data_IF_450137864218
#
_entry.id   IF_450137864218
#
_cell.length_a   1.000
_cell.length_b   1.000
_cell.length_c   1.000
_cell.angle_alpha   90.00
_cell.angle_beta   90.00
_cell.angle_gamma   90.00
#
_symmetry.space_group_name_H-M   'P 1'
#
loop_
_entity.id
_entity.type
_entity.pdbx_description
1 polymer ?
#
# COMPACT_ATOMS: atom_id res chain seq x y z
N UNK A 1 -4.29 -14.97 -4.21
CA UNK A 1 -5.46 -14.46 -3.97
C UNK A 1 -4.93 -13.17 -4.22
N UNK A 2 -5.84 -12.03 -4.47
CA UNK A 2 -5.73 -10.50 -4.48
C UNK A 2 -6.54 -9.76 -2.80
N UNK A 3 -5.36 -9.14 -2.36
CA UNK A 3 -5.81 -8.84 -1.35
C UNK A 3 -5.38 -6.95 -1.52
N UNK A 4 -7.51 -6.16 -1.27
CA UNK A 4 -7.26 -4.89 -1.09
C UNK A 4 -5.86 -4.09 0.14
N UNK A 5 -5.36 -3.19 -0.31
CA UNK A 5 -4.41 -2.32 0.75
C UNK A 5 -5.10 -0.94 0.44
N UNK A 6 -5.30 -0.20 1.64
CA UNK A 6 -5.76 1.10 1.54
C UNK A 6 -4.50 2.23 1.83
N UNK A 7 -3.34 2.01 1.25
CA UNK A 7 -2.24 3.01 2.18
C UNK A 7 -2.46 4.12 1.96
N UNK A 8 -2.48 5.27 3.15
CA UNK A 8 -2.30 6.71 2.55
C UNK A 8 -1.11 7.35 4.04
N UNK A 9 -0.77 8.55 4.02
CA UNK A 9 -0.77 8.92 4.64
C UNK A 9 -1.24 9.87 5.65
N UNK A 10 -0.34 10.71 6.63
CA UNK A 10 -1.43 11.26 7.82
C UNK A 10 -0.62 12.37 8.77
N UNK A 11 -0.69 13.12 8.93
CA UNK A 11 0.14 13.94 9.42
C UNK A 11 0.71 13.62 10.68
N UNK A 12 -0.02 12.79 11.93
CA UNK A 12 0.52 12.14 12.82
C UNK A 12 -0.34 10.68 13.25
N UNK A 13 0.65 9.76 13.31
CA UNK A 13 -0.17 8.09 13.61
C UNK A 13 -1.32 8.33 14.84
N UNK A 14 -0.90 8.71 15.70
CA UNK A 14 -2.08 8.66 16.82
C UNK A 14 -3.16 8.51 16.81
N UNK A 15 -3.45 10.18 16.37
CA UNK A 15 -5.03 10.65 16.27
C UNK A 15 -5.38 9.28 14.64
N UNK A 16 -5.04 8.93 14.11
CA UNK A 16 -5.28 7.74 13.00
C UNK A 16 -5.80 6.79 14.03
N UNK A 17 -4.58 5.80 14.66
CA UNK A 17 -5.21 5.27 15.22
C UNK A 17 -5.90 5.05 15.70
N UNK A 18 -6.06 5.84 16.73
CA UNK A 18 -7.38 6.19 17.48
C UNK A 18 -8.59 5.90 16.62
N UNK A 19 -9.11 6.63 15.37
CA UNK A 19 -10.03 6.70 14.66
C UNK A 19 -10.63 5.00 14.31
N UNK A 20 -9.52 4.75 13.55
CA UNK A 20 -9.32 3.16 12.86
C UNK A 20 -9.23 2.12 13.94
N UNK A 21 -8.54 1.97 14.82
CA UNK A 21 -8.02 0.90 16.17
C UNK A 21 -9.78 1.09 16.90
N UNK A 22 -9.58 2.12 17.41
CA UNK A 22 -10.39 3.08 18.83
C UNK A 22 -11.90 2.93 18.34
N UNK A 23 -12.49 3.83 17.54
CA UNK A 23 -13.69 4.42 16.80
C UNK A 23 -14.04 2.88 16.36
N UNK A 24 -13.44 2.78 15.24
CA UNK A 24 -13.54 1.66 14.22
C UNK A 24 -13.73 0.19 14.95
N UNK A 25 -12.44 -0.02 15.80
CA UNK A 25 -12.43 -1.25 16.20
C UNK A 25 -11.33 -2.87 15.26
N UNK A 26 -11.13 -1.93 14.09
CA UNK A 26 -9.69 -2.40 13.33
C UNK A 26 -8.54 -2.96 14.05
N UNK A 27 -7.87 -4.42 13.74
CA UNK A 27 -6.81 -4.59 14.89
C UNK A 27 -5.58 -4.46 13.89
N UNK A 28 -4.29 -3.73 15.05
CA UNK A 28 -3.49 -3.52 14.72
C UNK A 28 -2.27 -4.63 14.08
N UNK A 29 -1.98 -5.16 12.89
CA UNK A 29 -1.64 -5.99 13.05
C UNK A 29 0.01 -6.06 12.62
N UNK A 30 0.56 -4.65 11.90
CA UNK A 30 1.59 -4.38 11.78
C UNK A 30 2.25 -2.79 11.96
N UNK A 31 3.42 -3.31 12.02
CA UNK A 31 3.60 -1.11 12.21
C UNK A 31 5.68 -1.22 12.31
N UNK A 32 5.65 0.07 12.15
CA UNK A 32 7.08 0.57 11.88
C UNK A 32 7.76 2.03 12.26
N UNK A 33 8.99 1.99 13.43
CA UNK A 33 9.49 3.20 13.31
C UNK A 33 10.79 3.23 12.75
N UNK A 34 10.86 4.44 11.99
CA UNK A 34 12.74 4.37 11.46
C UNK A 34 12.12 5.94 10.58
N UNK A 35 13.82 6.35 10.69
CA UNK A 35 14.36 7.07 9.79
C UNK A 35 12.79 8.31 9.76
N UNK A 36 12.74 8.93 10.88
CA UNK A 36 11.52 9.77 10.74
C UNK A 36 10.15 9.51 10.55
N UNK A 37 9.92 8.14 10.14
CA UNK A 37 8.73 7.79 9.39
C UNK A 37 8.21 6.88 10.45
N UNK A 38 6.73 6.76 10.36
CA UNK A 38 6.25 5.58 11.68
C UNK A 38 5.06 5.29 10.52
N UNK A 39 4.90 3.98 11.36
CA UNK A 39 3.35 3.39 9.47
C UNK A 39 2.51 2.34 11.16
N UNK A 40 1.43 2.16 10.80
CA UNK A 40 0.59 1.17 10.75
C UNK A 40 0.07 0.73 10.07
N UNK A 41 -0.60 -1.05 10.54
CA UNK A 41 -1.45 -1.57 9.58
C UNK A 41 -2.55 -2.16 9.93
N UNK A 42 -3.44 -2.11 9.79
CA UNK A 42 -4.68 -2.66 10.35
C UNK A 42 -5.30 -3.25 9.78
N UNK A 43 -5.85 -4.67 10.35
CA UNK A 43 -6.82 -5.15 9.08
C UNK A 43 -8.56 -5.20 9.62
N UNK A 44 -8.68 -4.90 7.77
CA UNK A 44 -10.43 -4.55 7.60
C UNK A 44 -10.81 -6.11 7.03
N UNK A 45 -11.47 -7.00 7.66
CA UNK A 45 -11.57 -8.25 7.16
C UNK A 45 -10.40 -9.16 6.30
N UNK A 46 -10.26 -9.00 4.91
CA UNK A 46 -9.64 -9.64 4.37
C UNK A 46 -8.73 -8.36 3.20
N UNK A 47 -8.98 -7.38 3.78
CA UNK A 47 -8.54 -5.74 2.82
C UNK A 47 -7.77 -4.87 4.69
N UNK A 48 -6.70 -4.06 4.03
CA UNK A 48 -5.77 -3.17 5.06
C UNK A 48 -6.06 -2.28 4.76
N UNK A 49 -6.05 -1.42 6.06
CA UNK A 49 -5.34 0.00 5.85
C UNK A 49 -4.22 0.17 6.39
N UNK A 50 -3.17 0.62 5.62
CA UNK A 50 -1.95 1.34 5.77
C UNK A 50 -1.96 2.96 5.94
N UNK A 51 -1.47 3.50 7.35
CA UNK A 51 -1.09 4.18 7.75
C UNK A 51 0.45 4.71 7.89
N UNK A 52 0.77 5.48 6.98
CA UNK A 52 2.08 6.37 7.09
C UNK A 52 1.76 8.06 7.64
N UNK A 53 2.70 8.38 8.93
CA UNK A 53 3.31 9.58 8.74
C UNK A 53 4.77 9.79 8.32
N UNK A 54 5.27 11.10 8.26
CA UNK A 54 4.33 12.11 8.02
C UNK A 54 3.81 12.63 6.79
N UNK A 55 2.65 13.27 6.48
CA UNK A 55 2.28 13.69 5.08
C UNK A 55 2.94 13.31 3.83
N UNK A 56 2.51 12.41 2.85
CA UNK A 56 3.47 12.79 1.43
C UNK A 56 2.46 13.33 0.53
N UNK A 57 2.73 14.79 -0.34
CA UNK A 57 1.64 14.83 -1.35
C UNK A 57 0.98 14.21 -2.53
N UNK A 58 0.29 14.40 -3.07
CA UNK A 58 -0.18 13.74 -3.74
C UNK A 58 -1.50 12.60 -3.53
N UNK A 59 -2.57 12.08 -4.06
CA UNK A 59 -3.28 10.93 -3.86
C UNK A 59 -2.95 9.54 -3.51
N UNK A 60 -3.41 9.24 -2.49
CA UNK A 60 -3.37 7.79 -2.33
C UNK A 60 -3.54 6.77 -3.63
N UNK A 61 -2.58 5.59 -3.45
CA UNK A 61 -2.92 4.81 -4.47
C UNK A 61 -4.04 3.64 -3.71
N UNK A 62 -4.06 2.89 -4.56
CA UNK A 62 -4.39 1.84 -5.01
C UNK A 62 -3.99 0.86 -4.16
N UNK A 63 -3.69 -0.50 -3.63
CA UNK A 63 -2.66 -1.31 -3.41
C UNK A 63 -3.78 -2.45 -3.73
N UNK A 64 -2.78 -3.72 -4.57
CA UNK A 64 -3.42 -5.16 -4.46
C UNK A 64 -2.43 -6.12 -4.73
N UNK A 65 -2.13 -6.64 -3.40
CA UNK A 65 -1.57 -7.71 -2.76
C UNK A 65 -1.50 -9.16 -3.36
N UNK A 66 -0.71 -9.28 -4.40
CA UNK A 66 -0.70 -11.20 -4.83
C UNK A 66 0.32 -11.40 -4.02
N UNK A 67 0.41 -13.07 -4.38
CA UNK A 67 1.41 -13.76 -3.49
C UNK A 67 2.80 -14.32 -4.07
N UNK A 68 3.02 -13.86 -5.12
CA UNK A 68 4.76 -14.37 -5.83
C UNK A 68 5.09 -13.39 -6.94
N UNK A 69 6.17 -13.15 -6.87
CA UNK A 69 7.25 -12.21 -8.43
C UNK A 69 6.53 -12.93 -9.42
N UNK A 70 5.64 -14.14 -9.38
CA UNK A 70 5.37 -14.60 -10.73
C UNK A 70 3.96 -13.92 -11.18
N UNK A 71 3.05 -13.09 -9.88
CA UNK A 71 1.93 -12.92 -10.50
C UNK A 71 2.15 -11.36 -10.58
N UNK A 72 3.21 -10.95 -9.68
CA UNK A 72 3.51 -8.91 -10.09
C UNK A 72 3.89 -9.35 -11.25
N UNK A 73 5.01 -10.11 -12.19
CA UNK A 73 5.29 -9.93 -13.44
C UNK A 73 4.24 -10.03 -14.30
N UNK A 74 3.49 -11.20 -14.04
CA UNK A 74 1.95 -11.81 -14.80
C UNK A 74 1.45 -9.90 -15.16
N UNK A 75 0.82 -9.88 -13.90
CA UNK A 75 0.30 -8.37 -13.88
C UNK A 75 0.90 -7.61 -14.74
N UNK A 76 1.68 -7.07 -14.40
CA UNK A 76 2.76 -6.28 -15.20
C UNK A 76 2.68 -6.80 -16.74
N UNK A 77 2.91 -7.77 -16.95
CA UNK A 77 2.96 -8.00 -18.27
C UNK A 77 1.81 -7.44 -19.25
N UNK A 78 0.61 -7.41 -18.68
CA UNK A 78 -0.75 -6.76 -19.07
C UNK A 78 -0.51 -5.35 -19.30
N UNK A 79 0.08 -4.57 -19.14
CA UNK A 79 0.11 -3.26 -18.40
C UNK A 79 0.77 -2.84 -20.13
N UNK A 80 0.10 -1.86 -20.40
CA UNK A 80 0.46 -1.00 -21.84
C UNK A 80 1.86 -0.24 -20.97
N UNK A 81 2.99 0.16 -21.86
CA UNK A 81 4.33 0.50 -21.05
C UNK A 81 3.93 1.73 -20.92
N UNK A 82 3.33 2.08 -21.50
CA UNK A 82 2.85 3.89 -21.19
C UNK A 82 2.55 4.08 -20.00
N UNK A 83 1.76 3.35 -19.24
CA UNK A 83 0.93 3.59 -18.19
C UNK A 83 2.12 3.08 -17.27
N UNK A 84 2.88 2.30 -17.40
CA UNK A 84 3.69 2.01 -16.36
C UNK A 84 4.36 3.12 -15.39
N UNK A 85 4.37 3.34 -13.97
CA UNK A 85 4.72 4.52 -13.40
C UNK A 85 6.06 4.14 -12.72
N UNK A 86 6.01 2.81 -12.53
CA UNK A 86 7.41 2.23 -11.50
C UNK A 86 7.84 1.06 -12.31
N UNK A 87 8.48 0.16 -12.83
CA UNK A 87 8.38 -1.29 -13.12
C UNK A 87 8.64 -1.92 -12.00
N UNK A 88 8.68 -3.47 -11.71
CA UNK A 88 8.87 -4.17 -10.89
C UNK A 88 10.32 -4.20 -10.51
N UNK A 89 10.32 -3.82 -9.19
CA UNK A 89 11.74 -3.59 -8.12
C UNK A 89 10.89 -3.73 -6.29
N UNK A 90 12.15 -3.78 -5.97
CA UNK A 90 11.75 -3.90 -4.43
C UNK A 90 12.05 -2.42 -3.80
N UNK A 91 10.74 -2.00 -3.11
CA UNK A 91 10.75 -1.42 -1.91
C UNK A 91 11.63 -1.59 -0.96
N UNK A 92 11.89 -0.06 -0.15
CA UNK A 92 12.84 -0.04 1.48
C UNK A 92 12.54 -0.87 1.99
N UNK A 93 11.01 -1.54 2.36
CA UNK A 93 10.55 -2.30 3.48
C UNK A 93 11.13 -3.49 3.35
N UNK A 94 11.33 -4.04 1.69
CA UNK A 94 11.80 -5.59 0.98
C UNK A 94 10.40 -6.49 0.44
N UNK A 95 9.18 -5.35 -0.03
CA UNK A 95 8.39 -5.91 -0.63
C UNK A 95 8.53 -5.62 -1.99
N UNK A 96 8.06 -6.26 -2.99
CA UNK A 96 8.08 -6.56 -4.57
C UNK A 96 7.42 -5.65 -4.83
N UNK A 97 7.01 -4.91 -6.14
CA UNK A 97 5.63 -4.82 -6.86
C UNK A 97 6.17 -3.31 -7.86
N UNK A 98 5.17 -3.23 -8.73
CA UNK A 98 5.12 -2.02 -9.73
C UNK A 98 4.21 -0.96 -9.35
N UNK A 99 4.09 -0.03 -9.80
CA UNK A 99 3.34 1.22 -9.97
C UNK A 99 2.65 1.33 -11.77
N UNK A 100 1.57 1.39 -11.51
CA UNK A 100 0.38 1.97 -13.10
C UNK A 100 -0.21 2.67 -12.70
N UNK A 101 -0.74 3.85 -14.53
CA UNK A 101 -1.55 4.46 -14.02
C UNK A 101 -2.98 4.10 -14.32
N UNK A 102 -3.96 3.67 -13.65
CA UNK A 102 -5.49 3.10 -13.19
C UNK A 102 -6.48 4.23 -13.94
N UNK A 103 -7.85 3.65 -13.92
CA UNK A 103 -8.69 4.48 -14.79
C UNK A 103 -8.65 5.93 -13.76
N UNK A 104 -8.77 7.20 -14.61
CA UNK A 104 -9.12 8.28 -13.82
C UNK A 104 -7.45 8.79 -13.30
N UNK A 105 -7.24 8.42 -14.01
CA UNK A 105 -5.40 9.04 -13.13
C UNK A 105 -5.08 8.34 -12.01
N UNK A 106 -5.94 7.76 -11.56
CA UNK A 106 -5.61 7.12 -10.09
C UNK A 106 -4.05 6.30 -10.65
N UNK A 107 -3.80 6.45 -9.45
CA UNK A 107 -2.43 5.43 -9.23
C UNK A 107 -2.51 3.97 -8.83
N UNK A 108 -2.38 2.93 -9.01
CA UNK A 108 -2.35 1.49 -8.84
C UNK A 108 -1.04 0.82 -8.17
N UNK A 109 -0.88 0.41 -7.41
CA UNK A 109 -0.14 -0.43 -7.22
C UNK A 109 0.06 -1.98 -7.03
N UNK A 110 0.41 -2.75 -7.28
CA UNK A 110 0.70 -4.37 -7.43
C UNK A 110 1.95 -4.67 -6.88
N UNK A 111 1.69 -5.60 -5.67
CA UNK A 111 2.91 -5.83 -4.91
C UNK A 111 2.84 -7.11 -3.96
N UNK A 112 4.06 -7.88 -3.84
CA UNK A 112 3.83 -9.04 -2.76
C UNK A 112 4.54 -8.75 -1.99
N UNK A 113 4.75 -9.39 -0.76
CA UNK A 113 5.23 -9.40 0.39
C UNK A 113 6.50 -10.28 0.19
N UNK A 114 7.48 -9.53 1.18
CA UNK A 114 8.72 -9.75 0.84
C UNK A 114 8.89 -11.68 1.65
#
# INVERSE_FOLDING_TARGET
>A
MTDLWLPYTVPDLAPALAFYRDRLGLAVVDGWSRDGEEGAVLAAGSAFVELVSPVVPGPAPVAFQVDSDEDVNAVHARMPPGDVLAPPHRYPRGHRGFEVRGPAGATVMVWRER
#
